data_IF_187647026250
#
_entry.id   IF_187647026250
#
_cell.length_a   1.000
_cell.length_b   1.000
_cell.length_c   1.000
_cell.angle_alpha   90.00
_cell.angle_beta   90.00
_cell.angle_gamma   90.00
#
_symmetry.space_group_name_H-M   'P 1'
#
loop_
_entity.id
_entity.type
_entity.pdbx_description
1 polymer ?
#
# COMPACT_ATOMS: atom_id res chain seq x y z
N UNK A 1 32.68 -14.82 -10.84
CA UNK A 1 32.06 -13.80 -10.98
C UNK A 1 31.09 -12.94 -10.06
N UNK A 2 30.38 -13.26 -10.27
CA UNK A 2 28.95 -12.86 -9.46
C UNK A 2 29.25 -13.07 -7.56
N UNK A 3 30.03 -13.42 -7.19
CA UNK A 3 30.45 -13.72 -5.71
C UNK A 3 31.34 -12.70 -5.31
N UNK A 4 32.27 -11.67 -6.18
CA UNK A 4 33.44 -11.09 -5.56
C UNK A 4 32.05 -9.59 -5.66
N UNK A 5 31.12 -9.86 -6.59
CA UNK A 5 29.95 -8.62 -6.05
C UNK A 5 28.97 -8.85 -4.71
N UNK A 6 28.86 -9.87 -4.54
CA UNK A 6 27.96 -10.16 -3.31
C UNK A 6 26.76 -10.14 -3.42
N UNK A 7 26.40 -10.18 -4.74
CA UNK A 7 24.97 -10.30 -5.05
C UNK A 7 24.13 -11.50 -5.58
N UNK A 8 24.98 -12.50 -4.77
CA UNK A 8 24.82 -13.95 -4.71
C UNK A 8 23.16 -14.18 -4.56
N UNK A 9 22.45 -13.39 -3.46
CA UNK A 9 21.37 -13.17 -2.73
C UNK A 9 20.44 -13.13 -3.83
N UNK A 10 21.09 -11.89 -5.34
CA UNK A 10 19.92 -11.87 -6.04
C UNK A 10 19.79 -12.59 -7.26
N UNK A 11 20.14 -13.84 -7.38
CA UNK A 11 20.70 -14.52 -8.37
C UNK A 11 19.83 -16.32 -8.24
N UNK A 12 20.29 -16.42 -6.23
CA UNK A 12 20.18 -17.38 -5.48
C UNK A 12 19.18 -16.99 -4.57
N UNK A 13 17.87 -17.39 -4.28
CA UNK A 13 17.10 -17.04 -2.87
C UNK A 13 16.68 -18.35 -2.36
N UNK A 14 17.02 -17.78 -1.07
CA UNK A 14 16.87 -18.96 0.08
C UNK A 14 15.35 -19.18 -0.05
N UNK A 15 14.44 -20.14 0.67
CA UNK A 15 13.26 -20.67 0.60
C UNK A 15 12.28 -19.15 0.91
N UNK A 16 12.97 -18.56 2.42
CA UNK A 16 12.71 -17.67 3.00
C UNK A 16 12.80 -16.25 2.03
N UNK A 17 13.83 -16.37 1.55
CA UNK A 17 13.46 -14.68 0.49
C UNK A 17 13.01 -15.32 -0.27
N UNK A 18 12.47 -16.14 -1.17
CA UNK A 18 11.78 -16.36 -1.98
C UNK A 18 10.11 -15.93 -1.44
N UNK A 19 9.93 -16.80 -0.43
CA UNK A 19 8.98 -16.96 0.33
C UNK A 19 8.28 -15.14 0.39
N UNK A 20 9.32 -14.35 1.07
CA UNK A 20 9.01 -13.03 1.20
C UNK A 20 9.03 -12.05 0.35
N UNK A 21 9.84 -12.13 -1.20
CA UNK A 21 9.59 -11.77 -2.13
C UNK A 21 8.26 -12.01 -2.87
N UNK A 22 7.63 -13.08 -3.09
CA UNK A 22 6.55 -13.68 -3.41
C UNK A 22 5.21 -12.41 -2.35
N UNK A 23 5.37 -12.52 -1.07
CA UNK A 23 4.20 -12.06 -0.67
C UNK A 23 4.22 -10.38 -0.33
N UNK A 24 6.09 -9.77 -0.42
CA UNK A 24 6.15 -8.42 -0.50
C UNK A 24 5.16 -7.69 -0.81
N UNK A 25 4.36 -8.05 -2.56
CA UNK A 25 3.05 -6.87 -3.04
C UNK A 25 1.87 -6.84 -2.11
N UNK A 26 1.79 -8.14 -1.56
CA UNK A 26 0.54 -8.24 -0.80
C UNK A 26 0.70 -7.31 1.06
N UNK A 27 2.07 -8.00 1.44
CA UNK A 27 2.51 -6.82 2.52
C UNK A 27 2.83 -5.06 2.41
N UNK A 28 2.71 -4.91 1.11
CA UNK A 28 2.88 -3.50 0.92
C UNK A 28 1.36 -2.75 0.91
N UNK A 29 0.70 -3.92 -0.07
CA UNK A 29 -0.76 -3.27 0.28
C UNK A 29 -1.50 -3.07 1.71
N UNK A 30 -0.95 -4.29 2.34
CA UNK A 30 -1.64 -4.24 3.84
C UNK A 30 -1.08 -3.29 4.75
N UNK A 31 0.11 -2.66 4.42
CA UNK A 31 0.43 -1.25 5.34
C UNK A 31 0.22 0.32 4.47
N UNK A 32 -0.31 0.13 3.20
CA UNK A 32 -0.81 1.27 2.87
C UNK A 32 -2.33 1.32 3.39
N UNK A 33 -2.96 0.58 3.55
CA UNK A 33 -4.47 -0.27 3.98
C UNK A 33 -4.33 0.68 5.14
N UNK A 34 -3.20 -0.29 6.47
CA UNK A 34 -3.34 0.76 7.24
C UNK A 34 -2.92 2.31 7.47
N UNK A 35 -1.94 2.91 6.52
CA UNK A 35 -1.96 3.96 6.81
C UNK A 35 -3.18 5.20 6.08
N UNK A 36 -3.99 4.62 5.34
CA UNK A 36 -5.11 4.71 4.78
C UNK A 36 -6.59 4.74 5.92
N UNK A 37 -6.31 4.00 6.97
CA UNK A 37 -7.31 4.09 8.20
C UNK A 37 -7.06 4.92 9.06
N UNK A 38 -5.67 5.07 9.64
CA UNK A 38 -4.88 5.55 10.45
C UNK A 38 -4.83 7.43 10.30
N UNK A 39 -4.39 7.64 9.38
CA UNK A 39 -4.18 8.81 9.02
C UNK A 39 -5.53 9.82 8.88
N UNK A 40 -5.84 11.05 9.46
CA UNK A 40 -6.66 11.93 9.07
C UNK A 40 -7.10 11.58 7.87
N UNK A 41 -8.45 11.97 7.35
CA UNK A 41 -9.06 11.88 5.93
C UNK A 41 -9.91 13.03 6.27
N UNK A 42 -10.33 13.65 5.08
CA UNK A 42 -11.45 14.46 4.95
C UNK A 42 -12.85 13.50 4.40
N UNK A 43 -13.86 13.79 4.46
CA UNK A 43 -15.43 13.30 4.08
C UNK A 43 -16.01 13.64 2.89
N UNK A 44 -16.20 13.45 1.42
CA UNK A 44 -16.65 14.51 0.69
C UNK A 44 -17.93 13.52 0.25
N UNK A 45 -18.74 14.15 -0.45
CA UNK A 45 -20.03 13.56 -1.13
C UNK A 45 -19.01 12.60 -2.65
N UNK A 46 -19.35 11.63 -2.35
CA UNK A 46 -19.09 10.56 -3.78
C UNK A 46 -20.59 10.31 -4.44
N UNK A 47 -20.01 10.03 -5.92
CA UNK A 47 -21.00 9.64 -7.01
C UNK A 47 -21.78 8.44 -6.36
N UNK A 48 -21.73 7.72 -5.96
CA UNK A 48 -22.78 6.16 -5.92
C UNK A 48 -23.84 7.04 -4.77
N UNK A 49 -24.81 7.04 -5.38
CA UNK A 49 -26.19 7.32 -4.18
C UNK A 49 -26.32 5.57 -3.59
N UNK A 50 -27.14 6.41 -2.05
CA UNK A 50 -27.28 5.08 -1.16
C UNK A 50 -28.89 5.23 -1.80
N UNK A 51 -29.74 4.05 -2.28
CA UNK A 51 -30.66 3.74 -3.07
C UNK A 51 -31.93 3.30 -1.89
N UNK A 52 -31.34 3.95 -0.48
CA UNK A 52 -32.43 3.82 0.93
C UNK A 52 -32.92 4.99 0.59
N UNK A 53 -31.89 6.24 1.01
CA UNK A 53 -32.49 7.48 1.04
C UNK A 53 -32.11 8.74 0.03
N UNK A 54 -31.61 8.11 -1.65
CA UNK A 54 -31.18 8.93 -2.17
C UNK A 54 -29.74 9.95 -1.96
N UNK A 55 -29.41 9.67 -1.10
CA UNK A 55 -28.07 10.85 -0.90
C UNK A 55 -26.95 10.47 -0.95
N UNK A 56 -26.21 10.73 -1.67
CA UNK A 56 -24.55 10.53 -2.25
C UNK A 56 -24.26 10.09 -0.65
N UNK A 57 -23.27 8.80 -1.12
CA UNK A 57 -22.73 8.53 -0.21
C UNK A 57 -21.02 9.31 0.15
N UNK A 58 -20.80 8.88 1.50
CA UNK A 58 -19.39 9.93 1.65
C UNK A 58 -18.21 9.32 1.61
N UNK A 59 -17.10 9.59 0.70
CA UNK A 59 -15.68 9.01 0.38
C UNK A 59 -15.07 9.88 1.96
N UNK A 60 -14.17 8.43 2.20
CA UNK A 60 -12.89 9.28 3.33
C UNK A 60 -12.28 9.30 2.34
N UNK A 61 -11.22 10.68 2.12
CA UNK A 61 -10.09 11.27 1.75
C UNK A 61 -9.10 11.72 1.99
N UNK A 62 -7.87 10.70 2.00
CA UNK A 62 -6.20 11.49 2.29
C UNK A 62 -5.01 10.86 1.96
N UNK A 63 -5.82 10.60 0.05
CA UNK A 63 -4.34 10.23 -0.44
C UNK A 63 -2.84 11.11 -0.89
N UNK A 64 -3.31 12.60 -0.79
CA UNK A 64 -2.40 13.02 -0.74
C UNK A 64 -1.10 13.11 0.35
N UNK A 65 -1.81 12.60 1.76
CA UNK A 65 -0.84 13.02 2.69
C UNK A 65 -0.46 10.91 2.88
N UNK A 66 -1.17 9.87 2.51
CA UNK A 66 -0.91 8.99 1.93
C UNK A 66 0.43 8.84 1.96
N UNK A 67 0.35 9.71 0.04
CA UNK A 67 1.23 9.72 -0.90
C UNK A 67 2.80 10.36 -0.49
N UNK A 68 2.85 11.50 0.31
CA UNK A 68 3.80 12.23 1.13
C UNK A 68 4.21 10.80 2.02
N UNK A 69 4.03 10.53 2.87
CA UNK A 69 4.22 9.43 3.82
C UNK A 69 5.17 8.18 3.06
N UNK A 70 4.89 8.28 1.61
CA UNK A 70 5.12 6.91 0.86
C UNK A 70 6.36 7.22 0.10
N UNK A 71 6.59 8.45 -0.42
CA UNK A 71 7.63 9.28 -0.67
C UNK A 71 9.05 9.30 0.17
N UNK A 72 8.71 9.80 1.48
CA UNK A 72 9.56 10.00 2.73
C UNK A 72 9.80 8.57 2.94
N UNK A 73 9.26 7.71 3.28
CA UNK A 73 9.88 6.08 3.81
C UNK A 73 10.50 5.50 2.65
N UNK A 74 10.21 5.74 1.37
CA UNK A 74 10.47 5.14 0.16
C UNK A 74 12.11 5.64 0.42
#
# INVERSE_FOLDING_TARGET
MIEWLGIEHLVELSPTEATLGFFTPLIIFVLFFVVQLILPGIRVPGYVTNPETGNPRNYRLNGLLVYAIAVIVW
#
